data_IF_864097458558
#
_entry.id   IF_864097458558
#
_cell.length_a   1.000
_cell.length_b   1.000
_cell.length_c   1.000
_cell.angle_alpha   90.00
_cell.angle_beta   90.00
_cell.angle_gamma   90.00
#
_symmetry.space_group_name_H-M   'P 1'
#
loop_
_entity.id
_entity.type
_entity.pdbx_description
1 polymer ?
#
# COMPACT_ATOMS: atom_id res chain seq x y z
N UNK A 1 9.24 -28.03 -4.04
CA UNK A 1 8.08 -27.28 -4.05
C UNK A 1 8.30 -25.85 -3.71
N UNK A 2 8.37 -24.99 -5.34
CA UNK A 2 8.68 -23.69 -4.65
C UNK A 2 7.45 -23.08 -4.20
N UNK A 3 7.84 -22.36 -2.97
CA UNK A 3 7.24 -21.53 -2.03
C UNK A 3 6.68 -20.35 -2.82
N UNK A 4 5.36 -20.71 -3.12
CA UNK A 4 4.65 -19.40 -4.34
C UNK A 4 4.97 -18.17 -3.31
N UNK A 5 5.83 -17.66 -3.71
CA UNK A 5 5.91 -15.71 -3.21
C UNK A 5 4.76 -15.34 -3.15
N UNK A 6 4.06 -14.82 -2.39
CA UNK A 6 2.95 -14.22 -2.25
C UNK A 6 2.97 -12.67 -2.74
N UNK A 7 2.47 -12.29 -3.80
CA UNK A 7 2.29 -11.00 -4.06
C UNK A 7 1.69 -9.83 -3.36
N UNK A 8 2.25 -8.74 -2.57
CA UNK A 8 1.79 -8.12 -2.09
C UNK A 8 2.02 -6.76 -2.12
N UNK A 9 0.66 -6.10 -2.40
CA UNK A 9 1.38 -4.73 -2.68
C UNK A 9 0.53 -4.10 -1.40
N UNK A 10 1.20 -2.79 -1.13
CA UNK A 10 0.70 -2.02 0.10
C UNK A 10 1.32 -0.51 -0.14
N UNK A 11 -0.04 0.24 -0.19
CA UNK A 11 0.04 1.82 -0.60
C UNK A 11 -0.02 2.21 1.17
N UNK A 12 1.17 3.20 1.59
CA UNK A 12 0.59 3.85 2.54
C UNK A 12 1.51 3.50 3.62
N UNK A 13 2.56 3.02 3.50
CA UNK A 13 3.74 2.13 3.67
C UNK A 13 4.36 3.53 5.07
N UNK A 14 4.70 4.36 5.01
CA UNK A 14 5.24 5.68 5.71
C UNK A 14 4.49 5.98 6.72
N UNK A 15 2.70 5.44 6.51
CA UNK A 15 1.85 5.58 7.78
C UNK A 15 2.21 4.83 8.89
N UNK A 16 1.66 5.23 10.13
CA UNK A 16 1.43 4.36 11.18
C UNK A 16 1.20 3.01 10.98
N UNK A 17 -0.14 2.18 10.31
CA UNK A 17 -0.70 1.02 9.67
C UNK A 17 0.32 0.63 8.64
N UNK A 18 0.87 1.44 8.04
CA UNK A 18 1.39 0.83 6.67
C UNK A 18 2.89 0.41 7.47
N UNK A 19 3.62 1.19 7.97
CA UNK A 19 5.41 0.74 8.30
C UNK A 19 5.06 -0.25 9.39
N UNK A 20 4.09 -0.46 10.40
CA UNK A 20 3.62 -1.50 11.42
C UNK A 20 4.14 -2.47 10.37
N UNK A 21 2.66 -2.33 9.37
CA UNK A 21 2.61 -3.74 8.21
C UNK A 21 3.38 -4.44 7.30
N UNK A 22 4.54 -3.67 6.79
CA UNK A 22 5.77 -3.66 6.69
C UNK A 22 6.46 -4.18 7.58
N UNK A 23 6.96 -3.85 8.47
CA UNK A 23 7.65 -4.49 9.78
C UNK A 23 7.39 -6.03 10.03
N UNK A 24 5.84 -6.41 9.92
CA UNK A 24 5.11 -7.47 10.22
C UNK A 24 5.38 -8.50 9.23
N UNK A 25 5.41 -7.96 7.68
CA UNK A 25 5.73 -8.76 6.77
C UNK A 25 7.50 -9.11 6.80
N UNK A 26 7.97 -7.80 6.69
CA UNK A 26 9.49 -8.38 6.98
C UNK A 26 9.78 -9.42 7.56
N UNK A 27 9.51 -9.56 9.12
CA UNK A 27 9.73 -10.42 9.99
C UNK A 27 9.17 -11.83 10.10
N UNK A 28 8.40 -11.94 9.36
CA UNK A 28 7.65 -13.18 9.07
C UNK A 28 8.80 -13.96 8.40
N UNK A 29 8.53 -15.38 8.87
CA UNK A 29 9.41 -16.56 8.07
C UNK A 29 8.84 -17.03 6.66
N UNK A 30 7.25 -16.63 6.19
CA UNK A 30 6.95 -16.73 4.80
C UNK A 30 7.92 -16.00 3.93
N UNK A 31 7.88 -16.52 2.63
CA UNK A 31 8.35 -15.24 1.24
C UNK A 31 7.28 -14.52 1.29
N UNK A 32 7.20 -13.51 0.90
CA UNK A 32 6.62 -12.38 0.10
C UNK A 32 7.47 -11.73 -0.61
N UNK A 33 6.34 -11.34 -1.44
CA UNK A 33 7.19 -10.36 -2.65
C UNK A 33 6.52 -9.19 -2.40
N UNK A 34 6.47 -8.27 -1.63
CA UNK A 34 6.16 -7.11 -0.92
C UNK A 34 6.88 -5.65 -2.06
N UNK A 35 5.84 -5.16 -2.34
CA UNK A 35 5.70 -3.59 -3.34
C UNK A 35 5.13 -2.84 -2.45
N UNK A 36 5.48 -1.61 -1.59
CA UNK A 36 5.18 -0.83 -1.68
C UNK A 36 5.36 0.84 -1.80
N UNK A 37 4.62 1.09 -2.43
CA UNK A 37 4.00 2.61 -2.83
C UNK A 37 3.83 3.38 -2.20
N UNK A 38 5.02 4.41 -1.88
CA UNK A 38 5.27 5.45 -0.94
C UNK A 38 5.81 6.64 -1.61
N UNK A 39 5.66 7.89 -1.08
CA UNK A 39 5.86 9.47 -1.68
C UNK A 39 6.94 9.52 -0.76
N UNK A 40 7.76 8.57 0.12
CA UNK A 40 8.82 8.88 0.56
C UNK A 40 9.28 7.37 0.59
N UNK A 41 11.23 7.39 -0.01
CA UNK A 41 11.85 5.88 -0.04
C UNK A 41 11.33 5.59 1.72
N UNK A 42 11.16 4.32 1.91
CA UNK A 42 11.21 3.40 3.10
C UNK A 42 11.46 2.39 2.92
N UNK A 43 13.48 2.33 3.57
CA UNK A 43 14.09 1.34 3.75
C UNK A 43 12.88 0.33 4.97
N UNK A 44 13.19 -1.32 4.26
CA UNK A 44 12.71 -2.18 4.95
C UNK A 44 13.99 -3.45 5.02
N UNK A 45 14.45 -4.13 5.38
CA UNK A 45 15.02 -5.20 5.53
C UNK A 45 14.79 -6.38 6.44
N UNK A 46 14.18 -7.37 5.04
CA UNK A 46 13.94 -8.45 5.38
C UNK A 46 14.65 -9.29 6.08
N UNK A 47 14.10 -9.99 7.12
CA UNK A 47 15.10 -11.09 8.23
C UNK A 47 14.61 -12.27 7.31
N UNK A 48 14.56 -12.61 5.94
CA UNK A 48 14.17 -13.63 5.00
C UNK A 48 14.40 -13.35 3.77
N UNK A 49 16.06 -14.28 3.14
CA UNK A 49 16.46 -13.86 1.88
C UNK A 49 15.28 -14.30 1.33
N UNK A 50 14.55 -15.09 1.17
CA UNK A 50 13.53 -15.18 0.12
C UNK A 50 12.47 -14.33 -0.02
N UNK A 51 12.77 -13.11 1.17
CA UNK A 51 11.61 -12.42 1.05
C UNK A 51 12.04 -11.20 -0.13
N UNK A 52 11.01 -10.80 -0.98
CA UNK A 52 11.48 -9.41 -2.39
C UNK A 52 11.23 -8.32 -1.85
N UNK A 53 11.89 -7.57 -1.46
CA UNK A 53 11.24 -5.41 -0.90
C UNK A 53 11.30 -4.85 -2.25
N UNK A 54 10.08 -3.93 -2.72
CA UNK A 54 10.42 -3.33 -3.71
C UNK A 54 10.13 -2.44 -3.06
N UNK A 55 10.45 -1.25 -2.97
CA UNK A 55 10.08 0.36 -2.68
C UNK A 55 9.87 1.22 -4.13
N UNK A 56 8.74 1.64 -4.58
CA UNK A 56 8.09 2.69 -5.50
C UNK A 56 7.75 3.84 -4.94
N UNK A 57 9.06 4.36 -5.04
CA UNK A 57 8.64 5.77 -4.72
C UNK A 57 8.33 6.72 -5.79
N UNK A 58 7.03 7.33 -5.44
CA UNK A 58 6.23 8.50 -6.78
C UNK A 58 6.06 9.89 -5.34
N UNK A 59 6.48 10.55 -6.52
CA UNK A 59 5.65 12.36 -6.07
C UNK A 59 4.95 12.37 -5.64
N UNK A 60 3.84 12.09 -6.58
CA UNK A 60 2.41 11.54 -6.36
C UNK A 60 1.88 10.15 -6.53
N UNK A 61 1.03 9.67 -5.59
CA UNK A 61 0.71 8.64 -5.52
C UNK A 61 -0.70 8.40 -6.71
N UNK A 62 -1.18 9.32 -7.47
CA UNK A 62 -1.87 9.23 -8.23
C UNK A 62 -1.30 9.17 -9.85
N UNK A 63 -0.01 9.33 -10.11
CA UNK A 63 1.15 8.26 -11.13
C UNK A 63 1.34 7.04 -10.98
N UNK A 64 1.20 6.30 -9.48
CA UNK A 64 1.12 4.77 -9.29
C UNK A 64 -0.06 4.20 -10.09
N UNK A 65 -1.49 4.97 -10.42
CA UNK A 65 -2.53 4.42 -11.03
C UNK A 65 -2.37 4.09 -12.32
N UNK A 66 -1.39 5.08 -12.87
CA UNK A 66 -1.22 4.75 -14.27
C UNK A 66 -0.34 3.48 -14.56
N UNK A 67 0.30 3.10 -13.31
CA UNK A 67 1.15 1.38 -13.79
C UNK A 67 0.78 0.40 -13.08
N UNK A 68 1.33 -0.77 -13.50
CA UNK A 68 0.49 -2.12 -12.38
C UNK A 68 0.68 -1.74 -11.63
N UNK A 69 -0.52 -1.78 -10.67
CA UNK A 69 -0.60 -1.45 -8.82
C UNK A 69 -0.71 -2.77 -8.01
N UNK A 70 -1.03 -4.41 -8.72
CA UNK A 70 -1.27 -5.25 -8.16
C UNK A 70 -0.63 -6.19 -9.44
N UNK A 71 0.38 -7.85 -9.00
CA UNK A 71 0.27 -8.23 -9.27
C UNK A 71 -1.13 -10.08 -9.54
N UNK A 72 -1.07 -10.12 -10.43
CA UNK A 72 -2.52 -11.37 -10.43
C UNK A 72 -2.65 -12.09 -9.87
N UNK A 73 -3.26 -12.42 -8.53
CA UNK A 73 -3.41 -13.61 -7.76
C UNK A 73 -3.02 -12.86 -6.91
N UNK A 74 -2.73 -11.79 -6.61
CA UNK A 74 -1.66 -10.76 -5.15
C UNK A 74 -2.63 -10.35 -4.32
N UNK A 75 -2.26 -9.79 -3.25
CA UNK A 75 -3.09 -8.79 -2.00
C UNK A 75 -2.40 -7.40 -2.30
N UNK A 76 -3.59 -6.73 -2.52
CA UNK A 76 -3.75 -5.51 -2.57
C UNK A 76 -3.83 -5.00 -1.13
N UNK A 77 -3.24 -4.27 -0.53
CA UNK A 77 -3.66 -3.39 0.93
C UNK A 77 -3.66 -1.97 0.90
N UNK A 78 -4.53 -1.24 1.08
CA UNK A 78 -4.29 0.05 0.96
C UNK A 78 -4.41 0.37 2.53
N UNK A 79 -3.27 1.10 2.84
CA UNK A 79 -3.12 1.86 4.30
C UNK A 79 -2.88 2.80 4.10
N UNK A 80 -3.51 3.88 2.99
CA UNK A 80 -3.63 5.30 2.55
C UNK A 80 -4.60 5.71 3.92
N UNK A 81 -4.24 6.80 4.73
CA UNK A 81 -4.86 7.34 5.48
C UNK A 81 -4.03 8.76 6.26
N UNK A 82 -4.72 10.13 4.95
CA UNK A 82 -3.84 10.79 5.84
C UNK A 82 -4.43 11.58 6.70
N UNK A 83 -4.15 12.20 7.53
CA UNK A 83 -4.83 13.44 8.41
C UNK A 83 -5.02 14.46 8.01
N UNK A 84 -6.07 15.28 8.67
CA UNK A 84 -6.70 16.47 8.34
C UNK A 84 -4.86 17.75 8.30
N UNK A 85 -4.18 17.57 9.59
CA UNK A 85 -2.95 18.26 9.55
C UNK A 85 -1.80 17.83 8.98
N UNK A 86 -1.95 16.45 8.47
CA UNK A 86 -0.74 16.03 7.23
C UNK A 86 -1.11 16.31 5.67
N UNK A 87 -2.46 16.29 5.60
CA UNK A 87 -2.99 16.60 4.49
C UNK A 87 -3.33 18.36 3.90
N UNK A 88 -3.01 18.66 4.67
CA UNK A 88 -3.04 20.32 4.85
C UNK A 88 -4.10 21.06 4.26
N UNK A 89 -5.14 20.37 4.77
CA UNK A 89 -6.67 20.84 4.59
C UNK A 89 -7.71 19.29 4.36
N UNK A 90 -8.64 19.86 4.65
CA UNK A 90 -10.16 19.00 4.56
C UNK A 90 -9.88 18.22 2.99
N UNK A 91 -9.99 19.34 1.93
CA UNK A 91 -10.44 18.95 0.65
C UNK A 91 -9.03 17.88 0.09
N UNK A 92 -7.99 18.08 0.38
CA UNK A 92 -6.83 17.45 0.14
C UNK A 92 -6.93 16.18 1.34
N UNK A 93 -8.04 16.13 2.10
CA UNK A 93 -7.82 14.24 2.75
C UNK A 93 -8.88 14.02 1.88
N UNK A 94 -9.98 14.39 1.71
CA UNK A 94 -10.82 13.67 0.77
C UNK A 94 -10.47 13.23 -0.22
N UNK A 95 -9.42 14.34 -1.30
CA UNK A 95 -8.59 13.72 -2.53
C UNK A 95 -7.65 12.64 -2.11
N UNK A 96 -7.26 12.41 -1.45
CA UNK A 96 -6.36 10.98 -1.14
C UNK A 96 -7.10 9.91 -0.12
N UNK A 97 -8.20 10.25 0.90
CA UNK A 97 -9.02 8.99 1.14
C UNK A 97 -9.24 8.55 0.39
N UNK A 98 -10.20 9.08 -0.54
CA UNK A 98 -11.83 8.71 -1.41
C UNK A 98 -10.98 8.41 -2.38
N UNK A 99 -11.03 9.54 -3.12
CA UNK A 99 -10.38 9.36 -4.36
C UNK A 99 -9.13 8.58 -5.24
N UNK A 100 -8.24 8.85 -4.52
CA UNK A 100 -6.63 8.21 -4.86
C UNK A 100 -7.17 6.75 -4.38
N UNK A 101 -7.88 6.16 -3.13
CA UNK A 101 -8.00 4.98 -2.40
C UNK A 101 -8.58 4.27 -3.49
N UNK A 102 -9.71 4.80 -3.96
CA UNK A 102 -10.84 4.75 -4.95
C UNK A 102 -10.20 3.68 -6.69
N UNK A 103 -9.58 5.03 -6.79
CA UNK A 103 -8.76 5.46 -7.99
C UNK A 103 -7.57 3.58 -8.40
N UNK A 104 -6.94 3.44 -7.20
CA UNK A 104 -5.80 2.39 -6.81
C UNK A 104 -6.56 1.34 -6.63
N UNK A 105 -7.91 1.36 -5.93
CA UNK A 105 -8.44 -0.18 -5.88
C UNK A 105 -9.58 -0.61 -6.96
N UNK A 106 -9.70 0.31 -7.80
CA UNK A 106 -9.81 -0.19 -8.44
C UNK A 106 -8.95 -0.50 -10.03
N UNK A 107 -7.86 -0.14 -10.28
CA UNK A 107 -6.90 -0.38 -11.06
C UNK A 107 -6.22 -1.46 -10.14
N UNK A 108 -6.09 -2.01 -8.81
CA UNK A 108 -5.81 -3.29 -8.28
C UNK A 108 -6.61 -4.51 -8.83
N UNK A 109 -7.96 -4.04 -8.87
CA UNK A 109 -8.74 -5.30 -9.67
C UNK A 109 -8.86 -5.34 -11.03
N UNK A 110 -8.77 -4.20 -11.87
CA UNK A 110 -8.07 -5.05 -13.17
C UNK A 110 -6.81 -5.28 -13.06
N UNK A 111 -5.92 -5.07 -12.65
CA UNK A 111 -4.88 -5.91 -12.55
C UNK A 111 -4.86 -7.28 -12.30
N UNK A 112 -5.90 -7.76 -11.62
CA UNK A 112 -6.60 -9.10 -11.09
C UNK A 112 -6.01 -9.46 -10.02
N UNK A 113 -5.91 -8.48 -8.82
CA UNK A 113 -5.56 -8.91 -7.42
C UNK A 113 -7.00 -9.89 -6.75
N UNK A 114 -6.42 -10.29 -5.88
CA UNK A 114 -7.50 -11.13 -5.28
C UNK A 114 -7.90 -11.49 -4.41
N UNK A 115 -6.63 -10.38 -3.69
CA UNK A 115 -7.73 -9.74 -2.23
C UNK A 115 -7.14 -8.11 -2.29
N UNK A 116 -8.44 -7.18 -2.05
CA UNK A 116 -8.56 -5.54 -2.07
C UNK A 116 -8.79 -5.61 -0.83
N UNK A 117 -8.06 -5.25 0.03
CA UNK A 117 -8.00 -4.86 1.61
C UNK A 117 -7.65 -3.26 2.02
N UNK A 118 -9.06 -2.10 2.04
CA UNK A 118 -8.56 -0.85 2.06
C UNK A 118 -9.30 -0.70 3.79
N UNK A 119 -8.24 0.00 4.62
CA UNK A 119 -8.44 0.46 5.57
C UNK A 119 -8.17 2.12 6.33
N UNK A 120 -9.13 2.78 5.67
CA UNK A 120 -9.25 3.93 5.97
C UNK A 120 -10.33 4.16 7.42
N UNK A 121 -9.15 4.27 8.65
CA UNK A 121 -9.58 4.75 9.69
C UNK A 121 -10.00 6.34 10.47
N UNK A 122 -10.32 6.72 9.18
CA UNK A 122 -10.50 8.37 9.40
C UNK A 122 -11.68 9.31 8.88
N UNK A 123 -12.39 8.35 8.23
CA UNK A 123 -13.54 8.57 7.42
C UNK A 123 -14.75 9.33 8.55
N UNK A 124 -14.51 8.59 9.77
CA UNK A 124 -15.51 8.59 11.20
C UNK A 124 -15.15 10.05 11.91
N UNK A 125 -14.21 11.02 11.40
CA UNK A 125 -13.84 12.15 12.33
C UNK A 125 -14.96 13.38 11.53
N UNK A 126 -16.55 13.58 10.94
CA UNK A 126 -17.11 14.12 10.20
C UNK A 126 -17.80 15.08 12.40
N UNK A 127 -17.51 16.35 12.07
CA UNK A 127 -18.52 16.41 13.30
C UNK A 127 -19.99 16.61 12.97
#
# INVERSE_FOLDING_TARGET
MSAALTPITLVGGTGLTGSASVKALLASTHPFALTTLTRRPLDGESSNPSTTYTNKTFSDLFEAVKGPVATKGGVYVSCLGTTRAAAGGLDKQIRIDLDLNRDLAQKAKEDGASTIGARNSNLEQQP
#
